data_IF_263438050802
#
_entry.id   IF_263438050802
#
_cell.length_a   1.000
_cell.length_b   1.000
_cell.length_c   1.000
_cell.angle_alpha   90.00
_cell.angle_beta   90.00
_cell.angle_gamma   90.00
#
_symmetry.space_group_name_H-M   'P 1'
#
loop_
_entity.id
_entity.type
_entity.pdbx_description
1 polymer ?
#
# COMPACT_ATOMS: atom_id res chain seq x y z
N UNK A 1 49.41 56.22 -22.94
CA UNK A 1 50.01 54.82 -22.38
C UNK A 1 49.07 54.38 -21.28
N UNK A 2 48.28 53.19 -21.11
CA UNK A 2 47.53 52.27 -22.08
C UNK A 2 46.14 51.53 -21.54
N UNK A 3 45.56 51.92 -22.24
CA UNK A 3 43.95 50.14 -22.51
C UNK A 3 43.22 50.64 -21.06
N UNK A 4 42.18 50.48 -21.72
CA UNK A 4 40.70 49.42 -22.24
C UNK A 4 40.21 49.08 -20.47
N UNK A 5 38.99 49.84 -20.79
CA UNK A 5 37.71 49.70 -20.71
C UNK A 5 37.23 48.02 -20.81
N UNK A 6 36.43 47.14 -20.15
CA UNK A 6 35.33 46.32 -20.66
C UNK A 6 34.11 46.24 -19.24
N UNK A 7 32.84 47.02 -19.05
CA UNK A 7 31.78 46.07 -18.66
C UNK A 7 31.75 44.93 -17.14
N UNK A 8 31.12 44.94 -15.86
CA UNK A 8 30.00 44.10 -15.96
C UNK A 8 29.14 44.87 -14.62
N UNK A 9 27.88 45.06 -15.13
CA UNK A 9 26.71 44.96 -14.26
C UNK A 9 26.58 43.72 -13.74
N UNK A 10 26.48 43.26 -12.39
CA UNK A 10 26.32 42.28 -11.69
C UNK A 10 25.38 42.73 -10.74
N UNK A 11 24.42 42.87 -11.45
CA UNK A 11 23.35 41.48 -11.01
C UNK A 11 23.21 41.49 -9.88
N UNK A 12 21.95 42.08 -8.81
CA UNK A 12 21.32 41.73 -9.19
C UNK A 12 20.83 40.15 -8.37
N UNK A 13 20.05 40.34 -7.09
CA UNK A 13 19.40 38.67 -6.83
C UNK A 13 20.68 38.38 -5.88
N UNK A 14 20.47 38.66 -4.54
CA UNK A 14 21.28 37.49 -3.31
C UNK A 14 20.26 37.59 -2.43
N UNK A 15 18.98 37.75 -2.91
CA UNK A 15 17.20 37.64 -2.14
C UNK A 15 16.49 36.58 -3.15
N UNK A 16 16.90 35.48 -3.04
CA UNK A 16 15.86 34.36 -3.65
C UNK A 16 16.53 33.04 -3.54
N UNK A 17 16.61 32.57 -2.57
CA UNK A 17 17.17 30.99 -2.12
C UNK A 17 16.25 30.10 -1.50
N UNK A 18 14.64 30.76 -1.13
CA UNK A 18 13.79 31.06 -0.85
C UNK A 18 12.45 31.08 -1.29
N UNK A 19 12.45 31.28 -2.72
CA UNK A 19 11.08 31.05 -3.32
C UNK A 19 11.61 30.03 -4.33
N UNK A 20 10.62 29.02 -4.00
CA UNK A 20 10.59 27.89 -4.95
C UNK A 20 11.22 27.66 -6.32
N UNK A 21 12.47 26.91 -6.59
CA UNK A 21 12.77 26.62 -7.49
C UNK A 21 11.33 25.81 -7.63
N UNK A 22 10.47 25.93 -8.84
CA UNK A 22 9.86 25.24 -9.44
C UNK A 22 10.82 24.24 -10.02
N UNK A 23 10.95 23.05 -9.45
CA UNK A 23 11.17 21.81 -10.48
C UNK A 23 10.36 21.93 -11.59
N UNK A 24 11.68 22.34 -12.86
CA UNK A 24 11.07 21.75 -14.08
C UNK A 24 10.46 20.34 -14.16
N UNK A 25 9.59 20.41 -13.47
CA UNK A 25 9.45 18.64 -13.29
C UNK A 25 8.76 17.64 -13.75
N UNK A 26 8.24 17.58 -14.96
CA UNK A 26 7.49 17.08 -15.79
C UNK A 26 8.59 16.64 -17.15
N UNK A 27 10.05 17.01 -17.23
CA UNK A 27 10.75 16.91 -18.38
C UNK A 27 11.55 16.63 -17.83
N UNK A 28 12.11 15.74 -17.29
CA UNK A 28 13.57 15.24 -17.08
C UNK A 28 13.47 14.25 -18.63
N UNK A 29 14.84 14.21 -19.32
CA UNK A 29 15.29 13.18 -20.01
C UNK A 29 15.08 11.69 -19.22
N UNK A 30 14.74 10.68 -20.40
CA UNK A 30 14.04 9.23 -19.89
C UNK A 30 15.16 8.87 -19.94
N UNK A 31 16.23 8.05 -18.89
CA UNK A 31 17.65 7.35 -19.19
C UNK A 31 16.73 6.08 -19.86
N UNK A 32 18.46 5.53 -20.55
CA UNK A 32 18.18 4.98 -21.83
C UNK A 32 17.63 3.64 -21.16
N UNK A 33 18.52 3.34 -19.80
CA UNK A 33 18.55 2.00 -18.96
C UNK A 33 17.50 2.05 -18.18
N UNK A 34 16.53 2.99 -18.09
CA UNK A 34 15.66 2.80 -16.69
C UNK A 34 14.67 1.50 -16.49
N UNK A 35 14.87 1.31 -15.42
CA UNK A 35 14.57 -0.05 -14.58
C UNK A 35 13.84 0.19 -13.10
N UNK A 36 13.03 0.13 -13.20
CA UNK A 36 12.29 0.69 -11.58
C UNK A 36 11.14 -0.32 -11.33
N UNK A 37 10.87 -0.59 -10.18
CA UNK A 37 10.39 -1.74 -9.62
C UNK A 37 9.72 -1.04 -8.03
N UNK A 38 8.81 -1.08 -7.58
CA UNK A 38 7.83 -0.69 -6.04
C UNK A 38 8.31 -1.81 -5.33
N UNK A 39 8.86 -3.07 -5.53
CA UNK A 39 9.77 -3.91 -4.15
C UNK A 39 10.94 -3.77 -3.39
N UNK A 40 9.81 -3.16 -2.25
CA UNK A 40 10.35 -2.11 -1.16
C UNK A 40 9.93 -2.38 -0.30
N UNK A 41 10.80 -2.70 1.38
CA UNK A 41 10.15 -2.67 2.27
C UNK A 41 8.85 -4.19 2.62
N UNK A 42 9.27 -5.19 1.97
CA UNK A 42 8.54 -6.24 2.19
C UNK A 42 8.67 -6.78 3.60
N UNK A 43 7.63 -7.15 4.54
CA UNK A 43 7.46 -7.89 5.58
C UNK A 43 6.83 -8.53 5.71
N UNK A 44 6.64 -9.75 4.96
CA UNK A 44 5.34 -10.94 4.95
C UNK A 44 6.01 -12.57 5.18
N UNK A 45 5.16 -13.13 5.49
CA UNK A 45 5.46 -14.42 6.38
C UNK A 45 3.75 -15.09 5.76
N UNK A 46 4.48 -16.26 4.60
CA UNK A 46 3.50 -16.94 3.81
C UNK A 46 3.37 -18.69 4.97
N UNK A 47 2.44 -19.11 5.25
CA UNK A 47 1.99 -19.91 5.76
C UNK A 47 1.32 -21.06 5.21
N UNK A 48 2.27 -22.30 4.36
CA UNK A 48 1.90 -23.45 3.79
C UNK A 48 0.35 -23.22 3.82
N UNK A 49 -0.41 -23.55 5.51
CA UNK A 49 -1.53 -24.17 5.60
C UNK A 49 -2.26 -23.39 5.19
N UNK A 50 -2.34 -21.85 5.73
CA UNK A 50 -3.29 -20.44 5.46
C UNK A 50 -3.12 -19.39 4.45
N UNK A 51 -2.55 -20.03 3.59
CA UNK A 51 -1.76 -18.72 2.48
C UNK A 51 -3.06 -19.97 1.33
N UNK A 52 -4.65 -19.72 1.12
CA UNK A 52 -4.71 -19.95 -0.05
C UNK A 52 -4.33 -19.12 -1.71
N UNK A 53 -3.42 -18.29 -1.60
CA UNK A 53 -2.82 -17.44 -2.37
C UNK A 53 -0.96 -16.96 -1.83
N UNK A 54 -0.58 -17.96 -2.42
CA UNK A 54 1.07 -18.14 -1.96
C UNK A 54 1.55 -17.27 -3.46
N UNK A 55 1.05 -15.84 -3.45
CA UNK A 55 2.31 -15.05 -4.14
C UNK A 55 2.66 -13.53 -3.80
N UNK A 56 3.24 -13.15 -4.68
CA UNK A 56 3.44 -11.28 -4.28
C UNK A 56 3.40 -10.75 -5.95
N UNK A 57 2.72 -9.52 -5.88
CA UNK A 57 2.73 -8.76 -7.31
C UNK A 57 3.46 -7.34 -6.73
N UNK A 58 4.07 -6.73 -8.04
CA UNK A 58 5.20 -5.35 -7.85
C UNK A 58 4.97 -5.52 -9.32
N UNK A 59 5.10 -3.12 -9.31
CA UNK A 59 5.20 -2.55 -10.51
C UNK A 59 6.50 -2.70 -11.16
N UNK A 60 6.79 -2.75 -12.33
CA UNK A 60 7.99 -2.50 -13.14
C UNK A 60 7.64 -1.76 -13.99
N UNK A 61 8.61 -0.38 -14.27
CA UNK A 61 8.69 0.54 -15.35
C UNK A 61 9.90 0.45 -16.17
N UNK A 62 9.73 0.08 -16.82
CA UNK A 62 11.27 0.09 -18.18
C UNK A 62 11.14 1.46 -19.06
N UNK A 63 12.22 1.12 -19.79
CA UNK A 63 12.72 2.07 -20.76
C UNK A 63 12.19 1.87 -22.33
N UNK A 64 12.65 0.41 -22.33
CA UNK A 64 12.14 -0.31 -22.74
C UNK A 64 11.64 -1.52 -23.05
N UNK A 65 10.86 -2.27 -23.98
CA UNK A 65 9.90 -2.90 -24.01
C UNK A 65 10.69 -4.51 -23.38
N UNK A 66 10.14 -4.97 -22.50
CA UNK A 66 10.71 -6.43 -22.23
C UNK A 66 10.31 -7.67 -23.02
N UNK A 67 10.70 -8.64 -23.58
CA UNK A 67 10.48 -9.51 -24.42
C UNK A 67 10.85 -10.59 -23.57
N UNK A 68 9.32 -11.17 -22.86
CA UNK A 68 9.03 -12.30 -22.39
C UNK A 68 9.92 -13.33 -22.34
N UNK A 69 10.24 -13.86 -23.30
CA UNK A 69 11.50 -15.13 -23.82
C UNK A 69 13.16 -14.77 -22.93
N UNK A 70 13.13 -13.18 -22.95
CA UNK A 70 14.25 -12.73 -21.82
C UNK A 70 14.38 -12.53 -20.91
N UNK A 71 12.80 -12.67 -19.92
CA UNK A 71 12.76 -11.92 -18.79
C UNK A 71 12.75 -13.20 -17.68
N UNK A 72 13.39 -13.43 -16.86
CA UNK A 72 13.60 -14.29 -16.27
C UNK A 72 13.97 -13.51 -14.19
N UNK A 73 13.25 -14.19 -13.24
CA UNK A 73 13.39 -14.02 -12.20
C UNK A 73 14.23 -14.90 -10.98
N UNK A 74 15.29 -14.78 -10.83
CA UNK A 74 16.06 -15.65 -9.62
C UNK A 74 15.89 -15.03 -8.13
N UNK A 75 15.60 -16.59 -7.42
CA UNK A 75 15.73 -16.30 -5.93
C UNK A 75 16.44 -17.36 -5.63
N UNK A 76 16.77 -17.11 -3.87
CA UNK A 76 17.80 -17.86 -3.51
C UNK A 76 17.21 -18.73 -2.34
N UNK A 77 16.07 -19.33 -2.69
CA UNK A 77 14.73 -20.75 -2.45
C UNK A 77 14.92 -21.79 -3.11
N UNK A 78 15.04 -22.89 -2.43
CA UNK A 78 14.51 -24.31 -2.70
C UNK A 78 13.19 -24.39 -3.09
N UNK A 79 12.18 -23.53 -2.69
CA UNK A 79 10.89 -23.72 -2.90
C UNK A 79 10.62 -23.31 -4.64
N UNK A 80 9.90 -23.92 -4.99
CA UNK A 80 9.73 -23.78 -6.50
C UNK A 80 8.54 -23.10 -6.70
N UNK A 81 8.83 -22.00 -7.55
CA UNK A 81 7.83 -20.91 -7.60
C UNK A 81 8.19 -20.67 -9.54
N UNK A 82 6.59 -20.08 -9.66
CA UNK A 82 6.61 -19.31 -11.35
C UNK A 82 6.48 -18.09 -11.23
N UNK A 83 6.44 -17.83 -12.09
CA UNK A 83 6.28 -15.24 -12.72
C UNK A 83 5.56 -15.50 -13.61
N UNK A 84 4.63 -14.51 -13.62
CA UNK A 84 4.14 -14.01 -14.96
C UNK A 84 4.26 -12.90 -15.37
N UNK A 85 4.78 -11.81 -16.29
CA UNK A 85 4.79 -10.47 -16.52
C UNK A 85 3.07 -9.89 -17.66
N UNK A 86 2.91 -9.10 -17.12
CA UNK A 86 1.34 -8.57 -17.26
C UNK A 86 1.77 -7.36 -17.78
N UNK A 87 1.62 -6.70 -19.18
CA UNK A 87 1.67 -5.69 -19.74
C UNK A 87 0.44 -4.36 -18.84
N UNK A 88 0.25 -3.48 -18.46
CA UNK A 88 -0.55 -2.47 -17.95
C UNK A 88 -0.64 -1.17 -18.63
N UNK A 89 -1.84 -0.71 -18.53
CA UNK A 89 -2.37 0.58 -19.37
C UNK A 89 -1.57 1.79 -18.44
N UNK A 90 -0.79 2.67 -19.13
CA UNK A 90 -0.48 3.55 -18.20
C UNK A 90 -1.92 4.88 -18.51
N UNK A 91 -2.59 4.77 -17.48
CA UNK A 91 -3.87 5.97 -17.48
C UNK A 91 -3.29 7.60 -17.54
N UNK A 92 -4.50 8.20 -17.59
CA UNK A 92 -4.31 9.91 -17.79
C UNK A 92 -3.50 10.24 -16.18
N UNK A 93 -2.97 11.05 -17.13
CA UNK A 93 -1.51 12.08 -15.86
C UNK A 93 -3.00 12.32 -14.79
N UNK A 94 -2.80 12.05 -13.53
CA UNK A 94 -3.49 12.57 -11.89
C UNK A 94 -3.09 14.20 -11.92
N UNK A 95 -4.24 14.97 -11.50
CA UNK A 95 -3.89 16.25 -11.59
C UNK A 95 -3.14 16.45 -9.62
N UNK A 96 -3.20 15.53 -8.89
CA UNK A 96 -3.00 15.62 -8.09
C UNK A 96 -1.26 15.08 -7.77
N UNK A 97 -0.67 14.73 -8.73
CA UNK A 97 0.36 14.22 -8.92
C UNK A 97 1.18 15.82 -9.58
N UNK A 98 0.86 16.03 -10.48
CA UNK A 98 0.81 17.33 -11.16
C UNK A 98 0.82 18.54 -10.04
N UNK A 99 -0.44 18.31 -9.77
CA UNK A 99 -0.35 19.52 -8.33
C UNK A 99 0.91 19.54 -7.46
N UNK A 100 1.82 18.04 -7.01
CA UNK A 100 2.28 18.24 -6.16
C UNK A 100 3.72 18.23 -6.81
N UNK A 101 3.89 18.24 -8.52
CA UNK A 101 5.31 18.68 -8.87
C UNK A 101 5.29 20.09 -8.87
N UNK A 102 4.32 20.95 -8.62
CA UNK A 102 4.15 22.65 -8.66
C UNK A 102 4.38 22.65 -6.97
N UNK A 103 4.74 21.98 -6.34
CA UNK A 103 4.69 22.42 -4.81
C UNK A 103 3.57 22.85 -4.00
N UNK A 104 2.53 22.24 -4.68
CA UNK A 104 1.34 22.55 -3.66
C UNK A 104 1.74 22.35 -2.75
N UNK A 105 1.01 23.50 -1.32
CA UNK A 105 0.85 23.24 0.00
C UNK A 105 -0.34 22.35 0.28
N UNK A 106 0.21 21.20 0.41
CA UNK A 106 -1.53 19.95 0.79
C UNK A 106 -2.05 20.54 2.12
N UNK A 107 -1.33 21.04 3.11
CA UNK A 107 -1.80 21.93 4.71
C UNK A 107 -3.01 23.04 4.30
N UNK A 108 -2.32 23.64 3.69
CA UNK A 108 -3.14 24.94 3.07
C UNK A 108 -4.80 24.39 2.04
N UNK A 109 -4.40 23.78 1.22
CA UNK A 109 -5.27 22.78 0.38
C UNK A 109 -6.17 22.41 1.01
N UNK A 110 -5.73 21.26 2.31
CA UNK A 110 -6.96 20.58 3.48
C UNK A 110 -7.42 21.49 4.12
N UNK A 111 -6.87 22.94 4.55
CA UNK A 111 -7.46 23.77 5.40
C UNK A 111 -8.85 24.33 4.71
N UNK A 112 -8.56 24.81 3.57
CA UNK A 112 -9.75 25.42 2.72
C UNK A 112 -11.05 24.66 2.25
N UNK A 113 -10.66 23.27 2.54
CA UNK A 113 -11.78 21.87 2.09
C UNK A 113 -12.78 22.15 3.29
N UNK A 114 -11.46 22.09 4.65
CA UNK A 114 -12.28 21.96 5.72
C UNK A 114 -13.43 22.96 6.59
N UNK A 115 -12.95 24.72 5.93
CA UNK A 115 -13.95 25.60 5.93
C UNK A 115 -15.06 25.22 5.04
N UNK A 116 -15.75 24.40 4.12
CA UNK A 116 -16.64 24.13 3.52
C UNK A 116 -16.88 23.00 4.31
N UNK A 117 -16.34 21.93 4.85
CA UNK A 117 -17.20 20.65 5.66
C UNK A 117 -17.93 21.54 7.21
N UNK A 118 -16.87 22.61 7.64
CA UNK A 118 -17.48 23.12 9.34
C UNK A 118 -18.62 23.67 9.03
N UNK A 119 -18.55 24.50 7.69
CA UNK A 119 -20.02 25.39 7.89
C UNK A 119 -20.94 25.00 6.76
N UNK A 120 -20.84 23.59 6.89
CA UNK A 120 -22.50 22.34 6.78
C UNK A 120 -23.43 23.11 7.69
N UNK A 121 -24.43 23.96 5.96
CA UNK A 121 -25.64 24.07 6.50
C UNK A 121 -25.51 26.07 6.26
N UNK A 122 -24.38 26.52 6.10
CA UNK A 122 -24.46 27.96 5.73
C UNK A 122 -23.83 28.16 4.01
N UNK A 123 -24.96 27.93 3.38
CA UNK A 123 -24.61 27.91 1.66
C UNK A 123 -24.04 29.32 1.53
N UNK A 124 -24.17 30.27 1.69
CA UNK A 124 -23.14 31.72 1.58
C UNK A 124 -21.67 31.52 1.76
N UNK A 125 -21.87 31.03 2.94
CA UNK A 125 -20.24 30.82 3.33
C UNK A 125 -19.45 29.36 2.61
N UNK A 126 -20.44 28.55 2.64
CA UNK A 126 -19.57 27.34 1.54
C UNK A 126 -19.17 27.26 0.04
N UNK A 127 -20.02 28.44 -0.61
CA UNK A 127 -19.85 28.70 -2.11
C UNK A 127 -18.28 29.76 -2.04
N UNK A 128 -18.43 30.54 -0.84
CA UNK A 128 -17.42 31.51 -0.46
C UNK A 128 -15.84 30.81 -0.36
N UNK A 129 -15.85 29.61 0.25
CA UNK A 129 -14.87 28.31 0.61
C UNK A 129 -14.64 27.66 -0.74
N UNK A 130 -15.63 27.50 -0.96
CA UNK A 130 -15.30 26.22 -2.47
C UNK A 130 -14.97 27.41 -3.78
N UNK A 131 -15.22 28.43 -3.79
CA UNK A 131 -14.71 29.43 -4.47
C UNK A 131 -12.84 29.99 -4.33
N UNK A 132 -12.67 30.06 -2.77
CA UNK A 132 -11.31 30.21 -2.22
C UNK A 132 -10.30 28.53 -2.88
N UNK A 133 -11.12 27.50 -2.55
CA UNK A 133 -10.42 26.86 -2.49
C UNK A 133 -9.99 26.06 -4.41
N UNK A 134 -11.25 26.44 -5.23
CA UNK A 134 -11.04 26.27 -6.62
C UNK A 134 -9.81 27.25 -6.85
N UNK A 135 -9.66 28.66 -6.42
CA UNK A 135 -8.72 29.90 -6.95
C UNK A 135 -7.59 29.24 -6.49
N UNK A 136 -7.33 28.57 -5.38
CA UNK A 136 -6.09 28.02 -4.66
C UNK A 136 -5.76 26.88 -5.43
N UNK A 137 -6.60 26.08 -6.57
CA UNK A 137 -6.35 24.71 -7.17
C UNK A 137 -5.77 25.43 -8.25
N UNK A 138 -6.21 26.37 -8.85
CA UNK A 138 -5.82 27.09 -10.39
C UNK A 138 -4.50 27.48 -10.46
N UNK A 139 -4.14 28.19 -9.68
CA UNK A 139 -2.39 28.56 -9.15
C UNK A 139 -1.81 27.37 -9.55
N UNK A 140 -1.41 26.04 -9.42
CA UNK A 140 -1.13 24.72 -9.88
C UNK A 140 -1.47 24.03 -10.88
N UNK A 141 -2.65 24.46 -11.25
CA UNK A 141 -2.97 23.14 -12.45
C UNK A 141 -2.92 24.34 -13.32
N UNK A 142 -1.84 25.58 -13.51
CA UNK A 142 -1.71 26.49 -14.77
C UNK A 142 -0.38 24.88 -15.58
N UNK A 143 -1.65 25.16 -16.83
CA UNK A 143 -0.79 24.55 -18.12
C UNK A 143 -1.05 22.73 -18.19
N UNK A 144 -1.59 22.41 -16.70
CA UNK A 144 -2.12 20.75 -16.68
C UNK A 144 -2.64 20.36 -18.33
N UNK A 145 -3.62 20.75 -18.68
CA UNK A 145 -4.40 20.44 -19.76
C UNK A 145 -3.28 19.63 -20.96
N UNK A 146 -2.24 20.81 -21.20
CA UNK A 146 -1.12 20.24 -22.18
C UNK A 146 0.00 19.42 -21.88
N UNK A 147 0.39 19.61 -20.23
CA UNK A 147 1.45 18.30 -19.80
C UNK A 147 0.46 17.64 -19.97
N UNK A 148 -0.80 16.79 -19.54
CA UNK A 148 -1.38 15.30 -19.41
C UNK A 148 -1.60 15.10 -20.87
N UNK A 149 -1.38 16.12 -22.39
CA UNK A 149 -1.20 15.41 -23.44
C UNK A 149 -0.34 15.07 -24.07
N UNK A 150 1.20 16.04 -23.21
CA UNK A 150 2.99 15.24 -24.07
C UNK A 150 3.67 15.01 -22.59
N UNK A 151 2.94 14.21 -21.58
CA UNK A 151 4.28 13.27 -20.94
C UNK A 151 5.20 12.78 -21.01
N UNK A 152 6.55 13.13 -20.54
CA UNK A 152 7.74 12.49 -20.66
C UNK A 152 7.38 11.11 -21.07
N UNK A 153 6.67 10.53 -20.06
CA UNK A 153 6.62 9.19 -19.86
C UNK A 153 5.99 8.16 -20.80
N UNK A 154 5.50 8.76 -21.86
CA UNK A 154 4.63 8.01 -23.18
C UNK A 154 5.81 6.98 -23.78
N UNK A 155 6.55 7.11 -23.89
CA UNK A 155 7.48 5.94 -24.46
C UNK A 155 8.50 4.95 -23.18
N UNK A 156 7.90 4.44 -22.07
CA UNK A 156 7.75 3.53 -20.95
C UNK A 156 6.95 2.98 -20.90
N UNK A 157 7.17 1.94 -20.81
CA UNK A 157 6.58 0.85 -20.47
C UNK A 157 5.99 0.05 -18.92
N UNK A 158 5.00 -0.30 -18.70
CA UNK A 158 4.56 -0.40 -17.28
C UNK A 158 4.03 -1.84 -17.61
N UNK A 159 4.68 -2.68 -16.34
CA UNK A 159 4.19 -3.72 -15.86
C UNK A 159 3.77 -4.34 -14.79
N UNK A 160 2.96 -5.09 -14.35
CA UNK A 160 2.39 -6.56 -13.50
C UNK A 160 3.61 -7.67 -13.30
N UNK A 161 4.25 -7.52 -12.22
CA UNK A 161 4.97 -8.80 -12.02
C UNK A 161 4.69 -9.37 -11.03
N UNK A 162 4.20 -10.86 -11.16
CA UNK A 162 3.27 -11.78 -10.06
C UNK A 162 4.23 -12.59 -10.22
N UNK A 163 4.77 -13.32 -8.75
CA UNK A 163 6.32 -14.50 -8.40
C UNK A 163 5.05 -15.48 -7.53
N UNK A 164 4.67 -16.61 -7.96
CA UNK A 164 3.47 -17.76 -7.27
C UNK A 164 4.40 -18.58 -6.78
N UNK A 165 4.42 -18.84 -5.39
CA UNK A 165 5.77 -20.10 -4.74
C UNK A 165 4.33 -21.49 -4.46
N UNK A 166 5.10 -22.31 -4.81
CA UNK A 166 4.62 -24.08 -4.95
C UNK A 166 4.92 -24.17 -3.61
N UNK A 167 4.33 -24.18 -2.63
CA UNK A 167 4.56 -24.48 -1.36
C UNK A 167 3.92 -26.13 -1.07
N UNK A 168 2.91 -26.18 -2.05
CA UNK A 168 2.32 -27.87 -1.78
C UNK A 168 3.15 -28.37 -2.85
N UNK A 169 4.33 -28.28 -3.35
CA UNK A 169 5.23 -29.11 -4.29
C UNK A 169 6.16 -30.36 -3.72
N UNK A 170 5.83 -31.27 -5.04
CA UNK A 170 6.06 -32.90 -3.65
C UNK A 170 7.55 -32.36 -3.57
N UNK A 171 8.97 -31.83 -4.44
CA UNK A 171 10.27 -31.37 -3.64
C UNK A 171 10.17 -31.08 -2.49
N UNK A 172 9.03 -29.91 -2.16
CA UNK A 172 9.26 -28.90 -1.13
C UNK A 172 8.42 -30.03 0.52
N UNK A 173 7.75 -31.04 -0.19
CA UNK A 173 6.72 -31.85 0.07
C UNK A 173 7.59 -32.98 1.83
N UNK A 174 7.65 -32.05 3.15
CA UNK A 174 8.24 -32.49 4.31
C UNK A 174 9.49 -31.21 4.40
N UNK A 175 9.33 -29.97 4.02
CA UNK A 175 10.32 -29.31 4.93
C UNK A 175 9.16 -29.08 5.71
N UNK A 176 10.42 -29.08 7.03
CA UNK A 176 9.85 -28.22 8.38
C UNK A 176 10.79 -27.21 9.09
N UNK A 177 11.45 -26.43 7.66
CA UNK A 177 11.70 -24.56 8.27
C UNK A 177 11.04 -23.50 7.68
N UNK A 178 12.21 -22.99 7.97
CA UNK A 178 11.64 -21.37 7.24
C UNK A 178 12.51 -21.07 6.17
N UNK A 179 12.19 -20.69 4.78
CA UNK A 179 12.77 -20.07 3.61
C UNK A 179 12.93 -18.31 3.77
N UNK A 180 14.00 -17.57 3.36
CA UNK A 180 13.58 -16.22 3.22
C UNK A 180 14.44 -15.79 2.07
N UNK A 181 13.20 -14.84 1.46
CA UNK A 181 13.69 -14.05 0.36
C UNK A 181 13.98 -12.67 0.85
N UNK A 182 15.61 -12.04 0.74
CA UNK A 182 15.79 -10.52 1.39
C UNK A 182 15.77 -9.82 -0.28
N UNK A 183 16.81 -10.66 -1.36
CA UNK A 183 16.58 -9.94 -2.63
C UNK A 183 16.16 -10.43 -3.66
N UNK A 184 15.93 -10.17 -4.69
CA UNK A 184 15.22 -10.54 -6.25
C UNK A 184 16.04 -9.96 -7.31
N UNK A 185 16.41 -10.86 -8.14
CA UNK A 185 17.25 -10.72 -9.02
C UNK A 185 16.34 -11.05 -10.43
N UNK A 186 16.28 -9.98 -11.44
CA UNK A 186 15.42 -10.05 -12.70
C UNK A 186 16.98 -9.90 -13.56
N UNK A 187 16.62 -11.06 -14.69
CA UNK A 187 17.49 -10.70 -16.21
C UNK A 187 16.58 -10.77 -17.32
N UNK A 188 16.99 -9.62 -18.20
CA UNK A 188 16.69 -8.80 -19.27
C UNK A 188 17.81 -9.37 -20.17
N UNK A 189 17.35 -9.87 -21.08
CA UNK A 189 18.40 -10.76 -22.22
C UNK A 189 19.76 -10.70 -21.36
N UNK A 190 20.60 -10.07 -21.19
CA UNK A 190 22.27 -10.36 -20.74
C UNK A 190 22.43 -9.03 -19.20
N UNK A 191 21.55 -8.67 -19.54
CA UNK A 191 21.69 -7.53 -18.07
C UNK A 191 20.80 -8.06 -16.75
N UNK A 192 21.39 -8.00 -15.58
CA UNK A 192 20.57 -8.51 -14.49
C UNK A 192 20.94 -7.13 -13.20
N UNK A 193 20.00 -7.37 -12.76
CA UNK A 193 19.07 -6.09 -11.97
C UNK A 193 18.50 -6.47 -10.88
N UNK A 194 19.63 -6.38 -9.32
CA UNK A 194 19.05 -6.94 -7.72
C UNK A 194 18.40 -5.99 -7.22
N UNK A 195 17.67 -6.30 -6.66
CA UNK A 195 16.81 -5.80 -5.61
C UNK A 195 16.53 -6.16 -4.20
N UNK A 196 17.04 -5.12 -3.14
CA UNK A 196 17.13 -5.81 -2.02
C UNK A 196 15.44 -5.53 -1.66
N UNK A 197 14.60 -6.56 -1.07
CA UNK A 197 13.17 -6.42 -1.42
C UNK A 197 12.58 -5.97 0.56
N UNK A 198 13.80 -6.49 1.44
CA UNK A 198 13.19 -6.70 2.93
C UNK A 198 13.39 -7.88 3.29
N UNK A 199 12.18 -8.80 3.70
CA UNK A 199 11.98 -9.85 4.00
C UNK A 199 10.78 -10.32 4.04
N UNK A 200 10.56 -11.86 2.89
CA UNK A 200 9.84 -12.37 2.67
C UNK A 200 9.82 -14.04 3.57
N UNK A 201 9.27 -14.00 4.64
CA UNK A 201 9.65 -16.17 4.56
C UNK A 201 8.29 -16.51 3.83
N UNK A 202 8.67 -17.74 3.96
CA UNK A 202 7.88 -19.36 3.50
C UNK A 202 8.04 -20.04 4.68
N UNK A 203 6.71 -19.69 5.32
CA UNK A 203 6.65 -20.81 6.49
C UNK A 203 6.49 -22.17 6.40
N UNK A 204 6.76 -23.36 6.45
CA UNK A 204 6.21 -24.75 6.42
C UNK A 204 6.22 -25.40 7.87
N UNK A 205 6.64 -25.06 8.94
CA UNK A 205 7.30 -25.52 10.26
C UNK A 205 5.85 -25.44 10.76
N UNK A 206 5.30 -24.14 10.70
CA UNK A 206 4.03 -23.87 11.36
C UNK A 206 2.67 -24.29 10.96
N UNK A 207 1.95 -25.10 12.15
CA UNK A 207 0.85 -25.88 11.25
C UNK A 207 -0.48 -25.46 12.52
N UNK A 208 -1.29 -24.86 11.59
CA UNK A 208 -2.68 -24.43 12.08
C UNK A 208 -3.80 -25.77 11.91
N UNK A 209 -4.40 -25.75 13.14
CA UNK A 209 -5.25 -26.92 12.85
C UNK A 209 -7.06 -25.28 12.92
N UNK A 210 -8.12 -26.22 12.28
CA UNK A 210 -9.57 -25.08 12.10
C UNK A 210 -10.35 -26.24 12.47
N UNK A 211 -11.20 -25.69 13.40
CA UNK A 211 -12.00 -26.65 13.60
C UNK A 211 -13.67 -25.58 12.77
N UNK A 212 -14.76 -26.15 12.51
CA UNK A 212 -16.01 -25.29 11.95
C UNK A 212 -17.13 -24.97 12.64
N UNK A 213 -16.68 -24.80 14.19
CA UNK A 213 -17.99 -24.23 14.86
C UNK A 213 -17.75 -22.91 15.00
N UNK A 214 -17.18 -21.96 14.39
CA UNK A 214 -16.58 -20.74 14.07
C UNK A 214 -16.79 -20.87 12.39
N UNK A 215 -17.47 -20.49 11.73
CA UNK A 215 -17.40 -20.79 9.93
C UNK A 215 -17.45 -18.86 9.46
N UNK A 216 -16.25 -18.93 9.08
CA UNK A 216 -15.76 -17.57 7.89
C UNK A 216 -16.42 -18.14 6.44
N UNK A 217 -17.25 -16.82 6.65
CA UNK A 217 -17.78 -16.56 5.39
C UNK A 217 -17.32 -15.83 4.26
N UNK A 218 -15.91 -15.11 4.46
CA UNK A 218 -14.62 -14.94 3.79
C UNK A 218 -13.59 -15.93 3.50
N UNK A 219 -13.84 -16.59 2.68
CA UNK A 219 -13.07 -17.64 2.12
C UNK A 219 -11.91 -16.86 1.51
N UNK A 220 -11.37 -15.73 1.36
CA UNK A 220 -10.96 -14.65 0.49
C UNK A 220 -10.13 -13.88 0.93
N UNK A 221 -8.94 -14.15 0.82
CA UNK A 221 -7.57 -13.28 0.20
C UNK A 221 -8.17 -11.88 -0.09
N UNK A 222 -8.21 -11.25 0.46
CA UNK A 222 -8.23 -9.25 -0.08
C UNK A 222 -6.24 -8.82 0.14
N UNK A 223 -6.48 -8.08 -1.18
CA UNK A 223 -5.64 -7.18 -1.45
C UNK A 223 -5.93 -6.26 -0.74
N UNK A 224 -5.40 -5.42 0.15
CA UNK A 224 -5.99 -4.39 0.53
C UNK A 224 -4.76 -3.54 0.33
N UNK A 225 -5.38 -1.82 -0.44
CA UNK A 225 -4.42 -0.82 -0.43
C UNK A 225 -4.15 -0.19 0.50
N UNK A 226 -2.97 0.22 1.09
CA UNK A 226 -2.16 0.71 2.13
C UNK A 226 -2.04 1.90 1.44
N UNK A 227 -2.73 3.13 2.58
CA UNK A 227 -2.54 4.38 2.45
C UNK A 227 -1.49 4.70 3.43
N UNK A 228 -0.20 5.59 2.66
CA UNK A 228 0.83 5.86 4.16
C UNK A 228 0.51 6.51 4.95
N UNK A 229 0.42 6.41 6.13
CA UNK A 229 0.60 7.24 7.74
C UNK A 229 1.21 7.28 8.08
N UNK A 230 1.08 8.55 9.23
CA UNK A 230 2.34 8.98 9.75
C UNK A 230 1.90 8.28 11.37
N UNK A 231 1.03 7.45 11.33
CA UNK A 231 1.11 6.66 12.51
C UNK A 231 1.23 4.80 12.66
N UNK A 232 1.44 4.53 11.69
CA UNK A 232 1.83 3.19 11.06
C UNK A 232 0.42 2.83 11.29
N UNK A 233 -0.68 2.89 11.34
CA UNK A 233 -2.21 2.55 11.73
C UNK A 233 -2.64 1.53 10.38
N UNK A 234 -2.91 0.44 10.20
CA UNK A 234 -3.06 -0.72 9.35
C UNK A 234 -4.90 -0.89 9.90
N UNK A 235 -5.92 -1.16 9.12
CA UNK A 235 -7.09 -1.11 9.39
C UNK A 235 -7.30 -3.09 8.91
N UNK A 236 -7.64 -3.57 9.47
CA UNK A 236 -8.18 -5.20 9.12
C UNK A 236 -9.33 -5.10 9.48
N UNK A 237 -10.41 -5.03 8.04
CA UNK A 237 -11.47 -5.06 9.02
C UNK A 237 -12.69 -6.43 7.60
N UNK A 238 -13.40 -6.24 7.29
CA UNK A 238 -14.06 -7.39 6.39
C UNK A 238 -14.20 -8.74 6.72
N UNK A 239 -13.62 -8.90 8.05
CA UNK A 239 -13.57 -10.38 8.94
C UNK A 239 -14.82 -10.31 9.05
N UNK A 240 -15.47 -11.78 8.56
CA UNK A 240 -17.25 -12.04 9.15
C UNK A 240 -17.22 -13.91 9.21
N UNK A 241 -17.86 -13.99 10.47
CA UNK A 241 -17.60 -15.51 10.97
C UNK A 241 -19.24 -15.71 11.25
N UNK A 242 -19.41 -17.04 11.39
CA UNK A 242 -20.87 -17.35 11.89
C UNK A 242 -20.64 -18.71 12.99
N UNK A 243 -21.11 -18.15 14.15
CA UNK A 243 -21.04 -18.83 15.59
C UNK A 243 -22.28 -20.37 14.96
N UNK A 244 -21.69 -21.41 14.50
CA UNK A 244 -22.40 -22.54 14.62
C UNK A 244 -23.46 -23.09 15.58
N UNK A 245 -22.76 -23.12 16.72
CA UNK A 245 -22.53 -23.70 17.66
C UNK A 245 -22.58 -22.49 18.92
N UNK A 246 -23.29 -22.21 20.22
CA UNK A 246 -23.04 -21.46 21.43
C UNK A 246 -21.55 -21.93 21.60
N UNK A 247 -20.77 -21.14 21.92
CA UNK A 247 -18.73 -21.06 21.63
C UNK A 247 -18.80 -18.94 22.73
N UNK A 248 -17.83 -19.42 23.24
CA UNK A 248 -16.95 -18.38 23.55
C UNK A 248 -15.65 -17.77 23.21
N UNK A 249 -15.69 -16.71 22.66
CA UNK A 249 -14.41 -16.03 21.82
C UNK A 249 -13.71 -15.63 23.25
N UNK A 250 -12.15 -16.49 23.02
CA UNK A 250 -11.64 -16.47 24.52
C UNK A 250 -10.52 -15.05 24.14
N UNK A 251 -9.60 -15.16 22.48
CA UNK A 251 -8.65 -13.97 22.59
C UNK A 251 -8.40 -13.74 21.22
N UNK A 252 -8.31 -12.66 20.82
CA UNK A 252 -7.92 -12.45 19.08
C UNK A 252 -6.46 -11.92 18.76
N UNK A 253 -5.83 -12.30 18.04
CA UNK A 253 -4.37 -12.02 18.08
C UNK A 253 -3.66 -12.19 16.67
N UNK A 254 -2.54 -11.40 16.58
CA UNK A 254 -1.85 -11.45 15.64
C UNK A 254 -0.41 -12.14 15.61
N UNK A 255 -0.80 -13.26 14.78
CA UNK A 255 0.76 -13.84 14.57
C UNK A 255 2.04 -13.43 13.68
N UNK A 256 1.58 -11.94 13.21
CA UNK A 256 3.03 -10.81 12.95
C UNK A 256 4.10 -10.24 14.14
N UNK A 257 5.17 -10.83 13.81
CA UNK A 257 6.19 -10.17 14.65
C UNK A 257 6.13 -8.85 14.62
N UNK A 258 6.10 -7.99 16.16
CA UNK A 258 6.49 -6.30 15.71
C UNK A 258 5.70 -5.24 15.37
N UNK A 259 3.99 -6.00 15.09
CA UNK A 259 2.85 -5.39 14.84
C UNK A 259 1.87 -5.75 16.24
N UNK A 260 1.40 -4.58 16.88
CA UNK A 260 0.90 -4.68 17.66
C UNK A 260 -1.03 -4.06 17.36
N UNK A 261 -1.86 -4.66 18.28
CA UNK A 261 -3.32 -4.55 18.46
C UNK A 261 -3.97 -3.26 19.47
N UNK A 262 -3.97 -2.26 18.72
CA UNK A 262 -4.48 -0.71 19.55
C UNK A 262 -5.98 -0.76 20.03
N UNK A 263 -6.32 -1.70 19.37
CA UNK A 263 -8.31 -2.05 19.18
C UNK A 263 -8.81 -2.75 18.82
N UNK A 264 -9.87 -3.36 19.43
CA UNK A 264 -10.69 -4.47 18.31
C UNK A 264 -12.29 -4.11 18.57
N UNK A 265 -12.86 -3.81 17.52
CA UNK A 265 -14.09 -3.27 17.54
C UNK A 265 -14.97 -4.48 16.91
N UNK A 266 -15.91 -4.97 17.71
CA UNK A 266 -16.78 -5.64 16.93
C UNK A 266 -18.48 -5.64 16.71
N UNK A 267 -18.45 -6.11 15.70
CA UNK A 267 -20.35 -6.17 15.84
C UNK A 267 -20.45 -7.62 15.67
N UNK A 268 -21.96 -7.86 16.56
CA UNK A 268 -22.50 -9.13 16.67
C UNK A 268 -23.85 -8.73 16.42
N UNK A 269 -24.07 -9.47 14.98
CA UNK A 269 -25.55 -9.65 14.20
C UNK A 269 -26.39 -10.88 14.54
N UNK A 270 -27.70 -10.75 15.31
CA UNK A 270 -28.23 -11.76 15.46
C UNK A 270 -29.86 -11.53 15.21
N UNK A 271 -30.79 -12.04 14.20
CA UNK A 271 -32.15 -12.06 13.55
C UNK A 271 -32.26 -10.53 13.29
N UNK A 272 -31.40 -10.27 12.52
CA UNK A 272 -31.26 -8.55 11.90
C UNK A 272 -30.29 -7.97 13.10
N UNK A 273 -30.68 -8.14 14.44
CA UNK A 273 -30.58 -7.08 15.15
C UNK A 273 -28.84 -6.94 15.26
N UNK A 274 -27.86 -5.53 14.78
CA UNK A 274 -26.65 -5.66 15.15
C UNK A 274 -26.33 -4.62 16.34
N UNK A 275 -25.33 -5.18 17.16
CA UNK A 275 -24.71 -4.57 18.26
C UNK A 275 -23.20 -4.20 18.19
N UNK A 276 -23.08 -2.83 18.51
CA UNK A 276 -21.54 -2.57 18.46
C UNK A 276 -20.57 -2.88 19.96
N UNK A 277 -19.71 -3.49 20.16
CA UNK A 277 -18.70 -3.35 20.86
C UNK A 277 -17.32 -3.45 20.94
N UNK A 278 -16.58 -3.07 21.71
CA UNK A 278 -15.11 -2.99 21.90
C UNK A 278 -15.03 -4.54 22.40
N UNK A 279 -13.74 -5.64 22.04
CA UNK A 279 -13.44 -6.55 22.42
C UNK A 279 -12.25 -6.58 23.26
N UNK A 280 -12.60 -6.48 24.76
CA UNK A 280 -11.80 -6.09 25.73
C UNK A 280 -11.69 -7.19 26.55
N UNK A 281 -12.44 -8.41 26.71
CA UNK A 281 -12.62 -9.36 27.39
C UNK A 281 -13.27 -10.87 26.52
N UNK A 282 -13.47 -11.64 27.08
CA UNK A 282 -14.29 -12.82 26.49
C UNK A 282 -15.65 -12.68 26.31
N UNK A 283 -15.84 -12.98 24.77
CA UNK A 283 -17.34 -12.82 24.17
C UNK A 283 -17.95 -14.20 24.05
N UNK A 284 -18.97 -14.13 24.66
CA UNK A 284 -19.63 -15.55 24.33
C UNK A 284 -20.76 -15.36 23.38
N UNK A 285 -20.74 -16.26 22.42
CA UNK A 285 -22.03 -16.02 20.84
C UNK A 285 -22.59 -17.24 21.33
N UNK A 286 -24.40 -17.00 21.23
CA UNK A 286 -24.88 -17.47 20.99
C UNK A 286 -25.06 -18.58 19.52
N UNK A 287 -25.46 -19.70 19.46
CA UNK A 287 -25.64 -20.20 18.18
C UNK A 287 -26.62 -19.20 16.63
N UNK A 288 -25.99 -18.65 15.53
CA UNK A 288 -26.45 -18.14 14.60
C UNK A 288 -26.05 -17.08 14.90
N UNK A 289 -25.54 -16.68 15.86
CA UNK A 289 -24.64 -14.86 15.61
C UNK A 289 -23.88 -15.08 15.04
N UNK A 290 -23.45 -13.63 14.37
CA UNK A 290 -22.68 -13.15 12.96
C UNK A 290 -21.87 -12.74 13.92
N UNK A 291 -20.43 -12.39 13.94
CA UNK A 291 -19.32 -11.86 14.35
C UNK A 291 -18.52 -11.33 13.73
N UNK A 292 -18.36 -10.32 13.49
CA UNK A 292 -17.48 -9.43 12.81
C UNK A 292 -16.55 -8.08 13.48
N UNK A 293 -15.31 -9.02 13.20
CA UNK A 293 -14.15 -8.03 14.14
C UNK A 293 -13.84 -7.19 13.28
N UNK A 294 -13.29 -6.12 13.39
CA UNK A 294 -12.25 -5.26 12.96
C UNK A 294 -11.34 -4.54 13.94
N UNK A 295 -9.91 -4.70 13.38
CA UNK A 295 -9.03 -4.83 14.18
C UNK A 295 -7.93 -3.08 13.49
N UNK A 296 -7.56 -2.16 14.63
CA UNK A 296 -6.65 -1.42 14.26
C UNK A 296 -5.67 -1.84 14.51
N UNK A 297 -4.44 -1.65 14.04
CA UNK A 297 -3.17 -2.20 14.38
C UNK A 297 -2.27 -1.36 14.43
N UNK A 298 -1.27 -1.43 14.77
CA UNK A 298 0.08 -0.27 14.35
C UNK A 298 1.12 -0.80 14.38
N UNK A 299 2.31 -0.81 12.90
CA UNK A 299 3.35 -1.16 12.59
C UNK A 299 4.05 0.08 12.05
N UNK A 300 5.34 -0.16 13.13
CA UNK A 300 6.26 1.18 13.30
C UNK A 300 6.79 0.44 11.94
N UNK A 301 7.32 -0.40 11.08
CA UNK A 301 7.97 -0.95 10.17
C UNK A 301 7.16 0.20 8.67
N UNK A 302 5.98 0.41 8.93
CA UNK A 302 5.21 1.14 7.61
C UNK A 302 4.67 2.70 8.15
N UNK A 303 5.35 2.92 8.70
CA UNK A 303 5.11 4.59 9.36
C UNK A 303 5.92 5.67 8.34
N UNK A 304 4.93 6.15 7.51
CA UNK A 304 5.45 7.20 6.36
C UNK A 304 6.18 6.43 5.26
N UNK A 305 5.80 5.01 4.97
CA UNK A 305 6.38 4.26 3.65
C UNK A 305 5.14 3.88 2.84
N UNK A 306 5.83 4.66 1.65
CA UNK A 306 4.96 5.16 0.09
C UNK A 306 5.06 3.27 0.05
N UNK A 307 6.34 3.11 0.48
CA UNK A 307 6.13 1.21 -0.46
C UNK A 307 6.06 0.09 0.72
N UNK A 308 5.14 -0.14 1.23
CA UNK A 308 4.72 -1.21 1.96
C UNK A 308 4.45 -2.60 1.84
N UNK A 309 4.73 -3.82 1.72
CA UNK A 309 3.99 -4.80 1.39
C UNK A 309 4.14 -5.63 3.00
N UNK A 310 2.48 -6.47 3.37
CA UNK A 310 2.54 -7.11 4.39
C UNK A 310 1.53 -8.01 4.45
N UNK A 311 1.73 -9.43 5.28
CA UNK A 311 0.77 -10.55 4.98
C UNK A 311 0.08 -10.33 6.84
N UNK A 312 -1.42 -10.23 6.93
CA UNK A 312 -1.39 -9.96 8.42
C UNK A 312 -2.40 -11.13 8.90
N UNK A 313 -1.66 -12.14 9.57
CA UNK A 313 -2.94 -12.88 10.00
C UNK A 313 -3.45 -12.93 11.72
N UNK A 314 -4.87 -12.82 11.54
CA UNK A 314 -5.40 -12.69 12.79
C UNK A 314 -5.67 -13.97 13.03
N UNK A 315 -5.54 -14.62 14.59
CA UNK A 315 -6.13 -15.84 14.67
C UNK A 315 -7.12 -15.34 16.05
N UNK A 316 -8.41 -16.03 16.11
CA UNK A 316 -9.18 -16.17 17.08
C UNK A 316 -9.40 -17.50 17.84
N UNK A 317 -9.08 -17.26 18.54
CA UNK A 317 -9.21 -18.67 19.76
C UNK A 317 -10.64 -18.12 20.78
N UNK A 318 -11.24 -19.52 20.57
CA UNK A 318 -12.21 -19.78 20.80
C UNK A 318 -12.97 -21.04 21.44
N UNK A 319 -13.49 -21.50 22.77
CA UNK A 319 -14.31 -22.28 23.18
C UNK A 319 -15.21 -22.98 22.82
N UNK A 320 -15.46 -23.96 22.50
CA UNK A 320 -16.47 -25.10 22.65
C UNK A 320 -16.52 -26.55 23.38
N UNK A 321 -17.73 -26.45 24.42
CA UNK A 321 -17.48 -27.73 24.70
C UNK A 321 -16.46 -27.99 26.01
N UNK A 322 -15.33 -26.72 26.38
CA UNK A 322 -14.71 -26.93 27.21
C UNK A 322 -13.17 -27.22 26.38
N UNK A 323 -13.32 -27.51 24.68
CA UNK A 323 -12.10 -27.28 24.11
C UNK A 323 -11.76 -26.24 23.45
N UNK A 324 -10.16 -25.66 23.44
CA UNK A 324 -9.91 -24.68 22.71
C UNK A 324 -9.81 -25.08 21.30
N UNK A 325 -10.39 -23.88 20.26
CA UNK A 325 -10.07 -24.10 18.83
C UNK A 325 -9.88 -22.61 18.56
N UNK A 326 -9.22 -22.88 16.89
CA UNK A 326 -8.71 -21.25 16.11
C UNK A 326 -9.26 -21.41 14.73
N UNK A 327 -9.75 -20.24 14.37
CA UNK A 327 -9.96 -19.47 13.74
C UNK A 327 -9.00 -18.36 12.93
N UNK A 328 -8.79 -18.78 11.53
CA UNK A 328 -7.86 -17.43 11.23
C UNK A 328 -8.30 -16.58 10.42
N UNK A 329 -8.05 -15.42 9.64
CA UNK A 329 -8.19 -14.81 8.64
C UNK A 329 -6.94 -14.39 8.26
N UNK A 330 -6.77 -13.97 7.23
CA UNK A 330 -5.19 -13.73 6.56
C UNK A 330 -5.66 -12.48 5.53
N UNK A 331 -4.98 -11.40 5.41
CA UNK A 331 -5.48 -10.59 4.66
C UNK A 331 -4.16 -9.71 4.02
N UNK A 332 -3.70 -8.95 2.88
CA UNK A 332 -2.24 -8.78 2.24
C UNK A 332 -2.46 -7.63 2.15
N UNK A 333 -1.99 -6.95 2.06
CA UNK A 333 -1.63 -5.30 2.29
C UNK A 333 -0.52 -4.99 1.48
N UNK A 334 -0.88 -4.39 0.76
CA UNK A 334 0.68 -3.42 -0.74
C UNK A 334 0.14 -2.20 -0.92
N UNK A 335 1.03 -1.79 -1.03
CA UNK A 335 1.23 -0.19 -1.60
C UNK A 335 -0.39 0.22 -2.74
N UNK A 336 -0.66 1.62 -2.52
CA UNK A 336 -1.50 1.79 -3.11
C UNK A 336 -1.24 2.61 -4.47
N UNK A 337 -0.03 2.80 -4.56
CA UNK A 337 1.01 3.65 -5.42
C UNK A 337 0.62 3.05 -6.77
N UNK A 338 0.21 3.94 -8.08
CA UNK A 338 0.32 3.43 -9.14
C UNK A 338 1.56 3.82 -10.45
N UNK A 339 1.18 3.46 -11.81
CA UNK A 339 2.68 4.39 -12.28
C UNK A 339 3.21 5.37 -11.68
N UNK A 340 2.27 6.81 -11.99
CA UNK A 340 2.65 8.10 -11.74
C UNK A 340 3.34 8.29 -10.21
N UNK A 341 2.84 8.04 -9.43
CA UNK A 341 3.08 8.06 -8.26
C UNK A 341 4.43 7.10 -8.38
N UNK A 342 4.93 5.92 -8.54
CA UNK A 342 5.99 5.07 -8.62
C UNK A 342 7.28 5.60 -9.31
N UNK A 343 7.24 6.37 -10.60
CA UNK A 343 7.43 6.94 -11.60
C UNK A 343 8.56 8.38 -10.93
N UNK A 344 7.25 9.02 -10.38
CA UNK A 344 7.79 10.65 -9.87
C UNK A 344 8.77 10.45 -8.22
N UNK A 345 8.25 9.08 -7.93
CA UNK A 345 8.92 9.03 -6.35
C UNK A 345 10.24 8.82 -7.03
N UNK A 346 10.45 7.75 -7.51
CA UNK A 346 11.88 7.46 -8.15
C UNK A 346 13.28 7.88 -9.09
N UNK A 347 12.48 8.73 -9.98
CA UNK A 347 12.79 9.94 -10.96
C UNK A 347 13.20 10.78 -10.73
N UNK A 348 11.92 11.74 -9.92
CA UNK A 348 12.01 12.90 -9.44
C UNK A 348 12.02 13.26 -7.99
N UNK A 349 12.32 11.94 -6.85
CA UNK A 349 11.79 12.71 -6.10
C UNK A 349 11.08 13.26 -4.96
N UNK A 350 9.89 12.57 -5.91
CA UNK A 350 8.46 13.69 -5.47
C UNK A 350 8.43 12.95 -4.01
N UNK A 351 7.89 13.29 -2.72
CA UNK A 351 7.35 12.96 -1.61
C UNK A 351 5.76 13.40 -1.36
N UNK A 352 4.94 12.15 -1.89
CA UNK A 352 3.70 12.26 -1.75
C UNK A 352 3.06 11.76 -0.11
N UNK A 353 4.03 11.90 1.03
CA UNK A 353 3.77 11.90 2.26
C UNK A 353 2.74 12.75 2.58
N UNK A 354 3.16 13.90 2.36
CA UNK A 354 2.59 15.24 2.93
C UNK A 354 1.17 15.01 2.04
N UNK A 355 1.02 14.64 1.02
CA UNK A 355 -0.37 14.42 0.15
C UNK A 355 -1.40 13.17 1.09
N UNK A 356 -0.44 12.11 1.33
CA UNK A 356 -1.21 11.14 2.08
C UNK A 356 -1.53 11.39 3.79
N UNK A 357 -0.66 12.02 4.37
CA UNK A 357 -0.89 12.12 5.40
C UNK A 357 -1.89 12.83 6.22
N UNK A 358 -2.07 14.49 4.99
CA UNK A 358 -2.58 15.31 5.42
C UNK A 358 -3.91 15.72 4.57
N UNK A 359 -3.90 14.96 3.77
CA UNK A 359 -5.28 15.51 2.40
C UNK A 359 -6.45 13.59 2.70
N UNK A 360 -5.38 12.69 2.13
CA UNK A 360 -6.00 11.59 2.02
C UNK A 360 -6.27 10.73 2.85
N UNK A 361 -5.69 10.73 4.14
CA UNK A 361 -6.06 9.75 5.54
C UNK A 361 -7.10 10.71 6.34
N UNK A 362 -7.92 12.21 6.05
CA UNK A 362 -8.87 12.72 7.15
C UNK A 362 -9.83 12.10 6.27
N UNK A 363 -10.34 12.20 4.93
CA UNK A 363 -11.50 12.13 3.82
C UNK A 363 -12.13 10.93 4.28
N UNK A 364 -11.69 9.75 4.97
CA UNK A 364 -12.59 8.70 5.45
C UNK A 364 -12.38 7.25 4.41
N UNK A 365 -11.85 7.79 2.98
CA UNK A 365 -11.33 6.80 2.14
C UNK A 365 -10.65 5.12 2.20
N UNK A 366 -10.48 5.43 4.09
CA UNK A 366 -10.27 4.03 4.00
C UNK A 366 -10.81 3.29 5.20
N UNK A 367 -12.03 3.73 5.31
CA UNK A 367 -13.53 3.13 5.21
C UNK A 367 -13.94 2.17 4.78
#
# INVERSE_FOLDING_TARGET
MGKKIIYLVVLILFISSSLGCLKDGVQKEIKEDLFITSMENFNLTIYKNLSNASYIVFNLITSEAIDENSFSISLDIDTPYSFSLEKMEINEYPQYIYMTYKGIDWDEFYRLERLIEENKGNIEKILKHSQELEDYKKKYLVDYETEKTNPAYKNLNYYAVYIKFSMDDEKVRGFTGKEKIEEVIFSVGEKEYKFPIGKIILDYQTHFETAFYLESFVLGFSEKKLIPNSLGVIVIDNMEFLATENLTIKDIRLLNEGVDIDQIKVILEKDGIALDTIFDQELSLEKGTKFSPTLIVKDKSFMNKQFYYTTLVVEIEYEYMGNVYYQYFTANYMPGADFHELYSIKVHDLDFISYYNKYLNYFGLGD
#
